data_IF_485339588934
#
_entry.id   IF_485339588934
#
_cell.length_a   1.000
_cell.length_b   1.000
_cell.length_c   1.000
_cell.angle_alpha   90.00
_cell.angle_beta   90.00
_cell.angle_gamma   90.00
#
_symmetry.space_group_name_H-M   'P 1'
#
loop_
_entity.id
_entity.type
_entity.pdbx_description
1 polymer ?
#
# COMPACT_ATOMS: atom_id res chain seq x y z
N UNK A 1 10.76 -5.43 1.56
CA UNK A 1 10.57 -3.94 2.85
C UNK A 1 8.65 -4.60 2.84
N UNK A 2 8.08 -4.90 1.42
CA UNK A 2 6.54 -5.02 1.34
C UNK A 2 6.02 -6.33 2.24
N UNK A 3 7.17 -7.32 1.90
CA UNK A 3 6.96 -8.53 2.49
C UNK A 3 7.44 -8.63 4.67
N UNK A 4 8.43 -7.87 4.94
CA UNK A 4 8.69 -7.49 6.06
C UNK A 4 7.62 -6.66 6.91
N UNK A 5 6.47 -6.04 6.56
CA UNK A 5 5.41 -5.80 6.86
C UNK A 5 4.25 -6.71 6.82
N UNK A 6 4.41 -7.42 6.11
CA UNK A 6 3.29 -8.41 6.03
C UNK A 6 2.31 -7.94 5.04
N UNK A 7 2.47 -7.22 4.04
CA UNK A 7 1.55 -6.45 3.44
C UNK A 7 0.69 -7.36 1.95
N UNK A 8 1.56 -8.19 1.87
CA UNK A 8 1.35 -9.26 1.09
C UNK A 8 -0.07 -10.58 1.38
N UNK A 9 -0.08 -10.44 2.62
CA UNK A 9 -0.97 -11.08 3.32
C UNK A 9 -2.25 -11.00 2.84
N UNK A 10 -2.52 -9.79 2.45
CA UNK A 10 -4.01 -9.33 2.62
C UNK A 10 -4.00 -8.64 0.58
N UNK A 11 -2.86 -8.20 0.14
CA UNK A 11 -2.86 -7.59 -1.06
C UNK A 11 -1.97 -8.86 -2.22
N UNK A 12 -1.55 -9.38 -1.16
CA UNK A 12 -0.76 -10.82 -2.28
C UNK A 12 0.65 -10.09 -2.83
N UNK A 13 1.34 -10.98 -3.99
CA UNK A 13 2.89 -10.33 -3.66
C UNK A 13 2.73 -9.84 -5.29
N UNK A 14 1.90 -9.71 -5.76
CA UNK A 14 1.25 -8.85 -7.78
C UNK A 14 0.29 -8.26 -6.88
N UNK A 15 0.21 -7.53 -6.02
CA UNK A 15 -1.17 -6.59 -5.75
C UNK A 15 -2.75 -7.14 -6.28
N UNK A 16 -2.81 -8.63 -6.00
CA UNK A 16 -4.06 -8.96 -7.24
C UNK A 16 -4.99 -10.28 -5.51
N UNK A 17 -4.28 -9.78 -4.38
CA UNK A 17 -5.42 -10.54 -3.81
C UNK A 17 -6.61 -10.16 -3.33
N UNK A 18 -7.23 -9.87 -2.04
CA UNK A 18 -8.35 -9.96 -1.61
C UNK A 18 -8.70 -8.50 -1.05
N UNK A 19 -7.33 -7.46 -1.04
CA UNK A 19 -7.47 -6.09 -0.80
C UNK A 19 -6.19 -5.56 -2.69
N UNK A 20 -7.43 -5.87 -3.00
CA UNK A 20 -6.54 -5.56 -4.63
C UNK A 20 -6.19 -3.94 -4.90
N UNK A 21 -4.59 -3.50 -5.65
CA UNK A 21 -3.67 -3.01 -5.27
C UNK A 21 -4.24 -2.31 -7.45
N UNK A 22 -4.93 -2.73 -7.82
CA UNK A 22 -5.27 -2.91 -9.45
C UNK A 22 -5.32 -1.31 -9.31
N UNK A 23 -4.94 -0.47 -10.63
CA UNK A 23 -4.86 0.97 -10.45
C UNK A 23 -4.51 1.59 -9.34
N UNK A 24 -3.70 1.07 -8.87
CA UNK A 24 -3.56 2.20 -7.21
C UNK A 24 -2.87 3.76 -8.22
N UNK A 25 -2.02 2.90 -9.00
CA UNK A 25 -0.63 4.22 -9.33
C UNK A 25 -1.81 5.44 -10.30
N UNK A 26 -3.30 5.16 -10.76
CA UNK A 26 -3.87 6.14 -11.24
C UNK A 26 -4.59 7.03 -10.14
N UNK A 27 -5.04 6.19 -9.56
CA UNK A 27 -6.30 6.50 -8.08
C UNK A 27 -5.30 7.54 -7.32
N UNK A 28 -4.01 7.16 -6.62
CA UNK A 28 -3.63 7.47 -5.54
C UNK A 28 -2.12 7.96 -5.75
N UNK A 29 -1.98 9.29 -5.54
CA UNK A 29 -0.16 10.03 -5.49
C UNK A 29 0.50 9.02 -4.33
N UNK A 30 1.88 8.92 -4.25
CA UNK A 30 2.89 8.50 -3.16
C UNK A 30 2.09 8.96 -1.99
N UNK A 31 1.97 10.20 -1.96
CA UNK A 31 1.46 11.32 -0.66
C UNK A 31 0.05 10.56 -0.05
N UNK A 32 -0.44 10.28 -0.04
CA UNK A 32 -2.13 9.76 -0.51
C UNK A 32 -1.76 8.42 0.21
N UNK A 33 -0.86 7.63 -0.76
CA UNK A 33 -0.84 5.78 0.29
C UNK A 33 -0.02 6.01 1.24
N UNK A 34 0.84 7.12 1.45
CA UNK A 34 1.91 6.81 2.73
C UNK A 34 0.87 7.32 3.86
N UNK A 35 -0.30 8.50 3.53
CA UNK A 35 -1.12 8.90 4.36
C UNK A 35 -2.18 7.95 4.97
N UNK A 36 -2.58 7.33 3.80
CA UNK A 36 -3.13 5.53 3.88
C UNK A 36 -2.37 4.49 5.00
N UNK A 37 -1.65 4.45 4.27
CA UNK A 37 -0.61 3.56 4.91
C UNK A 37 -0.67 3.86 6.65
N UNK A 38 -0.19 5.48 6.77
CA UNK A 38 -0.34 5.96 8.06
C UNK A 38 -1.18 5.94 9.44
N UNK A 39 -2.08 5.64 8.45
CA UNK A 39 -3.47 5.60 9.25
C UNK A 39 -5.30 5.46 8.29
N UNK A 40 -5.06 4.29 7.74
CA UNK A 40 -6.34 3.94 6.97
C UNK A 40 -7.49 4.40 7.26
N UNK A 41 -7.75 4.44 8.01
CA UNK A 41 -9.45 4.58 9.04
C UNK A 41 -9.64 5.99 8.44
N UNK A 42 -8.48 7.25 7.89
CA UNK A 42 -8.76 8.84 7.76
C UNK A 42 -9.97 8.39 5.89
N UNK A 43 -9.97 6.98 5.32
CA UNK A 43 -10.91 6.75 4.31
C UNK A 43 -11.51 5.83 4.59
N UNK A 44 -12.19 5.61 5.90
CA UNK A 44 -13.42 4.39 6.76
C UNK A 44 -12.74 3.11 6.24
N UNK A 45 -11.16 2.59 6.15
CA UNK A 45 -10.83 1.28 6.14
C UNK A 45 -10.48 1.21 7.66
N UNK A 46 -11.42 0.13 8.15
CA UNK A 46 -11.29 -0.46 9.65
C UNK A 46 -10.44 -1.91 9.48
N UNK A 47 -10.20 -2.42 8.23
CA UNK A 47 -9.37 -3.92 8.48
C UNK A 47 -8.22 -4.21 8.14
N UNK A 48 -7.29 -2.38 7.58
CA UNK A 48 -6.03 -2.16 7.35
C UNK A 48 -5.36 -1.88 8.46
N UNK A 49 -4.15 -2.80 8.72
CA UNK A 49 -4.12 -2.33 10.11
C UNK A 49 -3.43 -0.63 10.04
N UNK A 50 -3.13 0.09 11.37
CA UNK A 50 -2.33 1.34 11.25
C UNK A 50 -0.99 1.37 11.94
N UNK A 51 -0.01 1.46 10.30
CA UNK A 51 1.34 1.83 10.20
C UNK A 51 2.19 3.14 10.67
N UNK A 52 1.18 4.11 11.03
CA UNK A 52 1.85 5.15 11.39
C UNK A 52 2.93 5.02 12.62
N UNK A 53 2.88 3.79 13.57
CA UNK A 53 3.70 4.05 15.09
C UNK A 53 4.29 2.92 14.73
N UNK A 54 4.55 2.04 13.26
CA UNK A 54 5.24 0.94 12.95
C UNK A 54 6.02 1.06 11.69
N UNK A 55 6.21 2.04 10.99
CA UNK A 55 6.89 2.53 9.93
C UNK A 55 7.30 4.03 10.07
N UNK A 56 8.00 3.86 11.30
CA UNK A 56 8.76 5.25 11.61
C UNK A 56 9.51 5.98 10.43
N UNK A 57 10.43 5.45 9.85
CA UNK A 57 11.41 5.55 8.63
C UNK A 57 10.39 6.45 7.39
N UNK A 58 10.36 7.60 7.17
CA UNK A 58 9.78 8.15 5.94
C UNK A 58 10.55 7.40 4.85
N UNK A 59 12.01 7.32 4.66
CA UNK A 59 12.06 6.57 3.42
C UNK A 59 11.94 5.44 3.05
N UNK A 60 11.15 4.18 3.93
CA UNK A 60 10.67 3.38 4.03
C UNK A 60 9.79 3.46 3.56
N UNK A 61 8.64 4.16 4.37
CA UNK A 61 7.18 4.76 3.59
C UNK A 61 7.16 5.41 2.07
N UNK A 62 7.67 5.93 1.55
CA UNK A 62 8.02 6.54 0.08
C UNK A 62 8.43 5.57 -0.49
N UNK A 63 9.23 4.11 0.10
CA UNK A 63 9.45 2.93 -1.01
C UNK A 63 8.67 2.34 -1.02
N UNK A 64 7.55 2.42 0.08
CA UNK A 64 6.23 1.10 -0.13
C UNK A 64 5.56 2.07 -0.94
N UNK A 65 5.25 2.97 -0.94
CA UNK A 65 4.56 3.61 -1.71
C UNK A 65 4.43 3.72 -3.44
N UNK A 66 5.86 3.73 -3.66
CA UNK A 66 6.61 3.88 -4.81
C UNK A 66 5.84 2.44 -5.58
N UNK A 67 6.31 1.48 -4.31
CA UNK A 67 6.22 0.08 -4.74
C UNK A 67 4.59 -0.39 -4.97
N UNK A 68 3.56 -0.21 -3.83
CA UNK A 68 2.25 0.16 -4.07
C UNK A 68 1.75 0.18 -5.52
N UNK A 69 2.11 1.53 -6.34
CA UNK A 69 1.78 2.00 -7.65
C UNK A 69 2.54 1.22 -8.07
N UNK A 70 3.43 0.58 -8.60
CA UNK A 70 4.35 -0.24 -8.86
C UNK A 70 3.50 -1.67 -9.15
N UNK A 71 3.06 -1.98 -8.66
CA UNK A 71 2.16 -3.26 -8.17
C UNK A 71 1.06 -2.58 -8.92
N UNK A 72 0.31 -1.87 -8.41
CA UNK A 72 -1.22 -1.43 -9.59
C UNK A 72 -1.11 -1.06 -10.78
N UNK A 73 0.16 -0.95 -11.00
CA UNK A 73 -0.01 -0.82 -12.65
C UNK A 73 0.34 -1.86 -12.86
N UNK A 74 1.42 -3.31 -12.61
CA UNK A 74 1.65 -4.69 -13.09
C UNK A 74 0.43 -4.94 -13.12
N UNK A 75 -0.31 -4.98 -12.26
CA UNK A 75 -1.44 -5.84 -11.72
C UNK A 75 -2.66 -5.22 -12.61
N UNK A 76 -2.47 -4.02 -13.47
CA UNK A 76 -3.97 -3.89 -14.17
C UNK A 76 -3.28 -4.35 -15.82
N UNK A 77 -2.17 -4.51 -16.02
CA UNK A 77 -1.38 -5.04 -17.58
C UNK A 77 -1.59 -6.92 -17.99
N UNK A 78 -1.86 -7.80 -17.00
CA UNK A 78 -1.86 -8.58 -17.16
C UNK A 78 -3.45 -9.24 -16.48
#
# INVERSE_FOLDING_TARGET
MYNHYACSSCHGKEGKAIANLQLAHQKYTNAEIIEYIKNPAVKGNKKMPVFGNIITNEDDLKLLAEYVRYLGETAAKK
#
